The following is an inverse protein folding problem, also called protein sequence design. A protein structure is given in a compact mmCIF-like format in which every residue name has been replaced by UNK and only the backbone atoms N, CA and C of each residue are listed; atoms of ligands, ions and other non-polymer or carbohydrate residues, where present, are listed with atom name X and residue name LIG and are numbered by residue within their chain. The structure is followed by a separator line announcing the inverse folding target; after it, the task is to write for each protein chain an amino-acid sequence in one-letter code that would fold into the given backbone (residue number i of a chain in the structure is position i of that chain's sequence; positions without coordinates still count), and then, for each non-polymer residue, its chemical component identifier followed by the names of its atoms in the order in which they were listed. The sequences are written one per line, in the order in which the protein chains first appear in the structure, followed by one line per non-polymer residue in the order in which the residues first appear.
data_IF_109982190639
#
_entry.id   IF_109982190639
#
_cell.length_a   1.000
_cell.length_b   1.000
_cell.length_c   1.000
_cell.angle_alpha   90.00
_cell.angle_beta   90.00
_cell.angle_gamma   90.00
#
_symmetry.space_group_name_H-M   'P 1'
#
loop_
_entity.id
_entity.type
_entity.pdbx_description
1 polymer ?
#
# COMPACT_ATOMS: atom_id res chain seq x y z
N UNK A 1 -65.53 -6.18 -0.31
CA UNK A 1 -63.89 -5.63 -0.34
C UNK A 1 -63.41 -6.71 1.00
N UNK A 2 -63.49 -8.03 1.39
CA UNK A 2 -62.87 -8.80 0.81
C UNK A 2 -61.39 -9.56 1.53
N UNK A 3 -61.39 -9.53 2.44
CA UNK A 3 -60.41 -9.98 3.53
C UNK A 3 -59.57 -11.09 3.19
N UNK A 4 -60.07 -11.95 2.06
CA UNK A 4 -59.23 -12.87 1.37
C UNK A 4 -58.00 -12.47 0.35
N UNK A 5 -58.15 -11.11 0.07
CA UNK A 5 -57.07 -10.63 -0.82
C UNK A 5 -56.00 -10.34 -0.21
N UNK A 6 -55.81 -9.88 1.37
CA UNK A 6 -54.64 -9.17 2.13
C UNK A 6 -54.21 -10.47 2.61
N UNK A 7 -54.70 -12.04 2.72
CA UNK A 7 -54.15 -12.76 3.23
C UNK A 7 -53.14 -13.81 1.85
N UNK A 8 -53.15 -13.18 0.90
CA UNK A 8 -53.13 -13.65 -0.40
C UNK A 8 -51.98 -13.45 -0.69
N UNK A 9 -51.82 -11.20 -0.34
CA UNK A 9 -50.71 -11.05 -0.15
C UNK A 9 -49.25 -11.41 0.67
N UNK A 10 -49.96 -11.86 1.48
CA UNK A 10 -48.53 -12.39 2.44
C UNK A 10 -48.30 -13.49 2.61
N UNK A 11 -49.24 -14.60 2.01
CA UNK A 11 -48.46 -15.70 1.59
C UNK A 11 -47.31 -15.70 0.08
N UNK A 12 -48.11 -14.68 -0.53
CA UNK A 12 -46.67 -14.64 -1.80
C UNK A 12 -45.50 -13.52 -1.07
N UNK A 13 -45.39 -12.90 -0.22
CA UNK A 13 -44.15 -12.10 0.62
C UNK A 13 -43.80 -12.96 0.99
N UNK A 14 -43.91 -14.22 2.19
CA UNK A 14 -43.47 -15.11 2.48
C UNK A 14 -42.82 -15.71 1.78
N UNK A 15 -43.66 -16.27 0.47
CA UNK A 15 -42.10 -17.17 -0.44
C UNK A 15 -41.77 -16.46 -1.29
N UNK A 16 -41.50 -15.18 -1.42
CA UNK A 16 -40.18 -14.76 -1.72
C UNK A 16 -39.41 -14.11 -0.77
N UNK A 17 -39.72 -14.32 0.36
CA UNK A 17 -38.63 -13.83 1.12
C UNK A 17 -37.94 -14.93 2.30
N UNK A 18 -38.46 -16.21 1.51
CA UNK A 18 -37.53 -17.43 1.79
C UNK A 18 -36.90 -18.11 0.64
N UNK A 19 -37.38 -17.60 -0.78
CA UNK A 19 -36.50 -17.45 -1.80
C UNK A 19 -34.94 -16.69 -1.71
N UNK A 20 -35.60 -15.37 -1.42
CA UNK A 20 -34.17 -14.63 -1.13
C UNK A 20 -33.12 -14.84 -0.08
N UNK A 21 -33.46 -15.92 1.31
CA UNK A 21 -33.09 -16.05 2.04
C UNK A 21 -32.25 -17.53 1.79
N UNK A 22 -32.84 -18.39 0.93
CA UNK A 22 -32.41 -19.73 0.35
C UNK A 22 -31.19 -19.13 0.01
N UNK A 23 -31.41 -18.35 -1.39
CA UNK A 23 -30.33 -17.62 -1.99
C UNK A 23 -29.36 -17.07 -1.48
N UNK A 24 -29.37 -16.13 -0.42
CA UNK A 24 -28.60 -15.50 0.12
C UNK A 24 -27.26 -16.64 0.95
N UNK A 25 -28.07 -17.08 1.63
CA UNK A 25 -27.08 -18.89 1.90
C UNK A 25 -25.98 -19.45 1.29
N UNK A 26 -26.69 -19.96 0.15
CA UNK A 26 -25.99 -20.68 -1.01
C UNK A 26 -24.92 -19.17 -1.60
N UNK A 27 -24.95 -17.62 -1.66
CA UNK A 27 -24.22 -16.90 -1.56
C UNK A 27 -23.11 -16.94 -0.70
N UNK A 28 -23.22 -16.82 0.53
CA UNK A 28 -22.60 -16.81 1.68
C UNK A 28 -21.80 -18.36 1.67
N UNK A 29 -22.07 -19.64 1.26
CA UNK A 29 -21.27 -21.12 1.23
C UNK A 29 -20.41 -20.67 0.44
N UNK A 30 -20.84 -19.84 -1.05
CA UNK A 30 -19.69 -19.74 -2.08
C UNK A 30 -18.48 -18.90 -1.00
N UNK A 31 -18.72 -17.81 -0.78
CA UNK A 31 -17.86 -16.82 -0.29
C UNK A 31 -17.24 -17.50 0.44
N UNK A 32 -17.57 -18.37 1.80
CA UNK A 32 -16.49 -19.39 2.50
C UNK A 32 -15.57 -19.96 2.24
N UNK A 33 -15.50 -19.89 0.94
CA UNK A 33 -14.45 -21.05 0.54
C UNK A 33 -13.35 -19.68 -0.32
N UNK A 34 -13.60 -18.33 -0.06
CA UNK A 34 -12.89 -17.94 -0.37
C UNK A 34 -11.38 -17.48 0.18
N UNK A 35 -11.33 -17.60 1.86
CA UNK A 35 -10.35 -17.88 2.24
C UNK A 35 -9.57 -18.85 2.02
N UNK A 36 -9.77 -20.38 1.51
CA UNK A 36 -9.13 -21.49 0.96
C UNK A 36 -8.46 -21.02 -0.19
N UNK A 37 -9.00 -19.88 -1.29
CA UNK A 37 -8.98 -20.10 -2.27
C UNK A 37 -7.59 -18.76 -2.24
N UNK A 38 -7.79 -18.00 -1.74
CA UNK A 38 -6.60 -17.37 -1.35
C UNK A 38 -5.51 -16.97 -0.42
N UNK A 39 -5.58 -18.44 0.11
CA UNK A 39 -4.56 -19.04 1.06
C UNK A 39 -3.48 -19.73 0.09
N UNK A 40 -4.50 -20.32 -1.08
CA UNK A 40 -3.17 -20.94 -1.64
C UNK A 40 -2.99 -20.46 -3.30
N UNK A 41 -3.75 -19.35 -3.36
CA UNK A 41 -2.68 -18.35 -4.03
C UNK A 41 -1.42 -17.77 -3.56
N UNK A 42 -1.76 -17.54 -1.92
CA UNK A 42 -0.66 -16.59 -1.12
C UNK A 42 0.38 -17.68 -1.13
N UNK A 43 0.54 -19.08 -0.76
CA UNK A 43 1.52 -20.13 -1.17
C UNK A 43 2.31 -19.98 -2.72
N UNK A 44 0.61 -20.08 -3.90
CA UNK A 44 1.41 -19.89 -5.60
C UNK A 44 2.89 -19.05 -5.41
N UNK A 45 2.18 -17.39 -5.00
CA UNK A 45 2.93 -16.84 -4.81
C UNK A 45 4.42 -16.16 -4.26
N UNK A 46 4.41 -17.44 -3.00
CA UNK A 46 5.53 -17.56 -2.24
C UNK A 46 6.50 -18.48 -3.18
N UNK A 47 5.89 -19.81 -3.91
CA UNK A 47 6.47 -20.41 -4.26
C UNK A 47 7.68 -19.72 -5.40
N UNK A 48 6.64 -19.47 -6.15
CA UNK A 48 6.96 -18.13 -7.43
C UNK A 48 8.11 -17.32 -7.04
N UNK A 49 8.42 -16.71 -5.96
CA UNK A 49 8.96 -15.70 -5.23
C UNK A 49 10.49 -16.66 -4.75
N UNK A 50 10.23 -17.56 -4.44
CA UNK A 50 11.60 -18.69 -4.15
C UNK A 50 12.22 -19.19 -5.44
N UNK A 51 11.37 -19.22 -6.63
CA UNK A 51 11.77 -19.84 -7.91
C UNK A 51 12.50 -19.25 -8.22
N UNK A 52 11.88 -17.70 -8.29
CA UNK A 52 12.60 -16.48 -8.81
C UNK A 52 14.31 -16.19 -7.98
N UNK A 53 14.06 -16.17 -6.83
CA UNK A 53 15.87 -15.94 -6.37
C UNK A 53 16.43 -17.19 -6.80
N UNK A 54 16.01 -18.63 -6.83
CA UNK A 54 16.79 -19.38 -7.13
C UNK A 54 17.14 -19.30 -8.95
N UNK A 55 16.77 -18.76 -9.45
CA UNK A 55 17.19 -18.79 -11.20
C UNK A 55 17.93 -16.80 -10.78
N UNK A 56 17.78 -16.18 -10.42
CA UNK A 56 18.38 -15.25 -10.00
C UNK A 56 20.11 -15.04 -9.19
N UNK A 57 19.68 -16.37 -8.39
CA UNK A 57 21.34 -16.71 -7.56
C UNK A 57 22.23 -17.64 -8.29
N UNK A 58 21.41 -17.99 -9.55
CA UNK A 58 22.31 -19.55 -10.27
C UNK A 58 23.46 -18.56 -11.61
N UNK A 59 24.46 -17.92 -11.37
CA UNK A 59 24.98 -17.27 -11.93
C UNK A 59 25.68 -18.32 -12.78
N UNK A 60 25.74 -18.80 -14.16
CA UNK A 60 26.07 -19.70 -15.50
C UNK A 60 27.84 -19.08 -15.29
N UNK A 61 28.99 -19.93 -14.78
CA UNK A 61 30.37 -20.47 -15.47
C UNK A 61 30.87 -18.98 -13.93
N UNK A 62 31.28 -20.79 -13.09
CA UNK A 62 33.20 -20.36 -13.03
C UNK A 62 33.49 -21.57 -12.60
N UNK A 63 33.85 -22.05 -14.30
CA UNK A 63 34.90 -23.20 -14.17
C UNK A 63 35.86 -23.41 -12.99
N UNK A 64 36.61 -23.85 -12.79
CA UNK A 64 37.28 -24.11 -11.75
C UNK A 64 38.66 -24.30 -12.64
N UNK A 65 39.48 -22.92 -12.49
CA UNK A 65 40.84 -22.91 -12.77
C UNK A 65 41.86 -22.98 -11.79
N UNK A 66 42.60 -24.09 -11.48
CA UNK A 66 43.57 -24.15 -10.49
C UNK A 66 44.84 -23.32 -11.35
N UNK A 67 45.84 -23.00 -10.74
CA UNK A 67 46.75 -22.42 -10.83
C UNK A 67 47.55 -20.96 -9.84
N UNK A 68 48.13 -21.38 -8.56
CA UNK A 68 49.66 -21.02 -8.47
C UNK A 68 50.20 -20.09 -8.29
N UNK A 69 50.51 -19.19 -7.37
CA UNK A 69 51.48 -18.46 -6.43
C UNK A 69 52.31 -17.22 -7.49
N UNK A 70 52.21 -16.40 -6.21
CA UNK A 70 53.75 -15.29 -5.49
C UNK A 70 53.35 -14.18 -5.21
N UNK A 71 53.22 -13.99 -3.51
CA UNK A 71 54.76 -13.92 -3.07
C UNK A 71 55.80 -13.00 -3.48
N UNK A 72 55.82 -11.64 -2.91
CA UNK A 72 56.69 -10.54 -2.36
C UNK A 72 56.72 -9.20 -2.09
N UNK A 73 56.61 -8.81 -0.72
CA UNK A 73 57.81 -8.26 -0.26
C UNK A 73 57.35 -6.70 -0.51
N UNK A 74 57.22 -5.83 0.23
CA UNK A 74 58.41 -5.42 1.43
C UNK A 74 57.92 -4.18 2.11
N UNK A 75 58.34 -3.78 3.63
CA UNK A 75 59.01 -2.79 3.77
C UNK A 75 58.44 -1.56 4.34
N UNK A 76 58.01 0.00 5.00
CA UNK A 76 58.62 -0.57 6.43
C UNK A 76 58.26 1.22 6.86
N UNK A 77 58.59 1.36 8.16
CA UNK A 77 58.50 2.78 8.83
C UNK A 77 57.61 3.43 9.92
N UNK A 78 57.60 3.41 11.05
CA UNK A 78 57.06 4.42 11.60
C UNK A 78 57.34 6.16 11.56
N UNK A 79 56.77 7.06 11.50
CA UNK A 79 57.18 8.35 12.43
C UNK A 79 56.43 8.67 13.59
N UNK A 80 56.88 9.24 14.31
CA UNK A 80 56.33 9.73 15.33
C UNK A 80 55.82 11.15 15.88
N UNK A 81 54.95 12.12 16.03
CA UNK A 81 54.51 12.89 16.49
C UNK A 81 53.24 13.68 17.09
N UNK A 82 53.53 13.71 18.30
CA UNK A 82 52.56 14.41 19.42
C UNK A 82 52.52 15.32 18.86
N UNK A 83 51.35 16.17 19.20
CA UNK A 83 51.02 17.74 19.53
C UNK A 83 49.55 18.17 20.18
N UNK A 84 49.86 18.45 21.30
CA UNK A 84 49.01 18.81 22.25
C UNK A 84 48.29 20.20 22.13
N UNK A 85 47.45 20.52 21.74
CA UNK A 85 46.27 21.69 21.84
C UNK A 85 44.82 21.55 22.08
N UNK A 86 45.18 21.59 22.91
CA UNK A 86 43.12 21.89 23.46
C UNK A 86 42.60 23.03 23.33
N UNK A 87 41.19 22.68 22.66
CA UNK A 87 40.53 23.86 22.77
C UNK A 87 38.64 23.20 22.79
N UNK A 88 38.45 23.46 24.43
CA UNK A 88 37.17 23.30 25.12
C UNK A 88 35.90 23.59 23.40
N UNK A 89 35.18 23.00 23.22
CA UNK A 89 34.02 22.99 22.37
C UNK A 89 32.99 21.84 23.39
N UNK A 90 32.15 22.50 23.72
CA UNK A 90 31.31 21.73 24.82
C UNK A 90 30.50 20.78 23.70
N UNK A 91 30.78 19.52 24.22
CA UNK A 91 29.82 18.19 23.82
C UNK A 91 28.66 18.58 24.21
N UNK A 92 27.58 19.59 23.93
CA UNK A 92 26.74 19.24 23.59
C UNK A 92 25.93 17.92 23.55
N UNK A 93 25.07 17.30 24.11
CA UNK A 93 24.89 15.55 23.53
C UNK A 93 24.02 15.46 22.49
N UNK A 94 24.48 15.01 21.59
CA UNK A 94 24.51 14.57 20.49
C UNK A 94 22.99 13.21 20.99
N UNK A 95 22.03 13.72 21.29
CA UNK A 95 21.01 13.32 21.48
C UNK A 95 21.05 12.55 19.92
N UNK A 96 20.98 11.10 19.86
CA UNK A 96 20.47 10.43 18.92
C UNK A 96 19.16 10.95 18.09
N UNK A 97 18.85 12.33 17.65
CA UNK A 97 17.45 11.92 16.51
C UNK A 97 17.55 11.09 15.58
N UNK A 98 16.84 9.77 16.46
CA UNK A 98 16.18 8.77 15.47
C UNK A 98 15.56 9.96 14.34
N UNK A 99 16.63 9.32 13.45
CA UNK A 99 16.14 9.94 11.86
C UNK A 99 14.76 9.69 11.12
N UNK A 100 14.05 10.85 11.75
CA UNK A 100 12.82 10.56 11.34
C UNK A 100 12.70 9.94 9.96
N UNK A 101 11.67 8.81 9.63
CA UNK A 101 11.51 8.44 8.29
C UNK A 101 11.84 9.44 7.21
N UNK A 102 12.44 9.58 6.01
CA UNK A 102 12.19 11.01 5.26
C UNK A 102 11.12 10.58 4.58
N UNK A 103 10.39 11.81 4.35
CA UNK A 103 8.68 12.01 3.64
C UNK A 103 8.84 11.03 2.41
N UNK A 104 7.56 10.31 2.28
CA UNK A 104 7.22 9.82 0.96
C UNK A 104 7.43 10.71 -0.01
N UNK A 105 8.17 10.62 -1.02
CA UNK A 105 9.01 11.23 -2.21
C UNK A 105 8.50 10.83 -3.08
N UNK A 106 6.58 10.24 -3.91
CA UNK A 106 6.89 9.03 -5.22
C UNK A 106 7.10 9.77 -6.27
N UNK A 107 7.04 11.21 -6.68
CA UNK A 107 7.56 11.49 -8.27
C UNK A 107 8.92 11.44 -8.32
N UNK A 108 9.93 11.33 -6.94
CA UNK A 108 11.36 10.89 -7.18
C UNK A 108 11.61 9.70 -6.93
N UNK A 109 10.52 8.93 -6.88
CA UNK A 109 11.24 7.46 -6.52
C UNK A 109 11.93 6.84 -7.81
N UNK A 110 12.69 6.21 -7.42
CA UNK A 110 13.85 5.29 -8.62
C UNK A 110 13.46 3.93 -8.05
N UNK A 111 13.68 3.16 -6.64
CA UNK A 111 13.34 2.19 -6.44
C UNK A 111 11.64 1.42 -6.76
N UNK A 112 11.68 0.49 -7.55
CA UNK A 112 10.88 0.05 -7.93
C UNK A 112 9.92 -0.74 -6.84
N UNK A 113 10.98 -1.63 -5.98
CA UNK A 113 10.42 -2.08 -5.00
C UNK A 113 9.30 -1.33 -3.94
N UNK A 114 10.22 -0.29 -3.30
CA UNK A 114 9.68 0.36 -2.63
C UNK A 114 8.56 1.07 -2.97
N UNK A 115 8.75 1.62 -4.97
CA UNK A 115 7.03 1.82 -5.45
C UNK A 115 5.98 1.11 -4.97
N UNK A 116 6.15 0.07 -5.21
CA UNK A 116 5.78 -1.08 -5.44
C UNK A 116 4.77 -1.25 -3.56
N UNK A 117 5.91 -1.54 -2.79
CA UNK A 117 5.22 -1.41 -1.14
C UNK A 117 4.36 -0.21 -0.59
N UNK A 118 4.39 0.93 -1.14
CA UNK A 118 4.02 2.26 -0.86
C UNK A 118 2.58 2.46 -1.45
N UNK A 119 2.32 1.79 -2.60
CA UNK A 119 0.91 1.32 -3.80
C UNK A 119 0.16 0.23 -2.63
N UNK A 120 0.90 -0.57 -2.96
CA UNK A 120 0.28 -2.22 -1.96
C UNK A 120 -0.09 -1.33 -0.72
N UNK A 121 0.14 -0.84 0.36
CA UNK A 121 -0.10 -0.56 1.56
C UNK A 121 -1.52 0.94 1.36
N UNK A 122 -1.35 1.49 0.35
CA UNK A 122 -2.38 2.66 -0.44
C UNK A 122 -3.83 1.75 -0.70
N UNK A 123 -3.38 0.50 -1.50
CA UNK A 123 -4.60 -0.40 -1.83
C UNK A 123 -5.11 -0.72 -0.83
N UNK A 124 -4.59 -1.10 0.15
CA UNK A 124 -5.84 -1.27 1.40
C UNK A 124 -6.13 -0.06 2.55
N UNK A 125 -5.19 0.87 2.72
CA UNK A 125 -5.53 1.96 3.71
C UNK A 125 -6.72 2.79 2.75
N UNK A 126 -6.37 3.45 1.53
CA UNK A 126 -7.39 4.33 1.01
C UNK A 126 -9.02 3.43 1.33
N UNK A 127 -9.41 2.15 1.00
CA UNK A 127 -11.08 1.95 1.01
C UNK A 127 -11.05 1.89 2.52
N UNK A 128 -10.22 1.41 3.71
CA UNK A 128 -10.26 2.05 4.85
C UNK A 128 -10.42 2.59 5.97
N UNK A 129 -9.71 3.97 5.55
CA UNK A 129 -9.38 5.06 6.13
C UNK A 129 -10.12 6.06 5.29
N UNK A 130 -9.43 6.39 4.25
CA UNK A 130 -9.74 7.67 3.48
C UNK A 130 -11.08 7.59 2.82
N UNK A 131 -11.93 6.89 2.36
CA UNK A 131 -12.64 6.65 1.34
C UNK A 131 -14.11 6.60 2.59
N UNK A 132 -14.15 5.85 4.01
CA UNK A 132 -15.63 5.80 4.69
C UNK A 132 -16.16 7.54 4.99
N UNK A 133 -15.25 8.35 4.56
CA UNK A 133 -15.62 9.50 4.02
C UNK A 133 -16.37 9.81 3.02
N UNK A 134 -17.99 10.78 2.95
CA UNK A 134 -17.99 10.91 1.64
C UNK A 134 -17.26 12.42 0.44
N UNK A 135 -16.53 13.00 1.28
CA UNK A 135 -15.68 13.86 0.42
C UNK A 135 -14.68 13.48 0.05
N UNK A 136 -14.54 12.36 0.35
CA UNK A 136 -13.18 11.35 -0.30
C UNK A 136 -13.43 10.30 -1.04
N UNK A 137 -14.27 10.64 -1.58
CA UNK A 137 -14.84 9.56 -2.79
C UNK A 137 -13.51 9.25 -4.10
N UNK A 138 -13.01 8.38 -4.25
CA UNK A 138 -12.29 8.40 -5.11
C UNK A 138 -12.00 7.41 -6.20
N UNK A 139 -11.71 7.94 -7.24
CA UNK A 139 -12.06 7.11 -8.62
C UNK A 139 -10.96 5.62 -8.40
N UNK A 140 -11.32 4.47 -8.69
CA UNK A 140 -10.51 3.31 -8.74
C UNK A 140 -9.24 3.68 -9.77
N UNK A 141 -9.60 4.79 -10.53
CA UNK A 141 -8.56 5.09 -11.43
C UNK A 141 -7.33 5.80 -10.80
N UNK A 142 -7.37 5.95 -10.02
CA UNK A 142 -6.16 6.68 -8.64
C UNK A 142 -4.69 5.94 -8.77
N UNK A 143 -4.65 4.90 -8.74
CA UNK A 143 -3.40 3.89 -8.69
C UNK A 143 -2.77 4.11 -9.94
N UNK A 144 -3.29 5.04 -10.65
CA UNK A 144 -2.43 5.42 -12.51
C UNK A 144 -2.33 6.70 -12.43
N UNK A 145 -2.37 7.47 -11.84
CA UNK A 145 -2.06 8.97 -11.97
C UNK A 145 -1.22 9.35 -10.89
N UNK A 146 0.09 9.72 -11.21
CA UNK A 146 0.84 9.82 -10.45
C UNK A 146 1.05 11.01 -9.25
N UNK A 147 0.23 12.05 -9.47
CA UNK A 147 -0.08 12.85 -8.76
C UNK A 147 -0.74 12.45 -7.62
N UNK A 148 -2.20 11.57 -7.84
CA UNK A 148 -2.79 11.18 -7.46
C UNK A 148 -2.29 10.41 -5.82
N UNK A 149 -1.10 9.74 -6.34
CA UNK A 149 -0.46 8.67 -5.10
C UNK A 149 0.12 9.47 -4.23
N UNK A 150 1.04 10.56 -4.72
CA UNK A 150 1.73 11.30 -4.26
C UNK A 150 0.68 12.35 -3.13
N UNK A 151 -0.41 12.88 -3.05
CA UNK A 151 -1.05 13.12 -2.53
C UNK A 151 -1.71 12.66 -1.37
N UNK A 152 -2.13 11.23 -1.92
CA UNK A 152 -2.38 10.03 -0.91
C UNK A 152 -1.46 9.80 0.10
N UNK A 153 -0.45 9.54 -0.24
CA UNK A 153 0.77 8.66 0.26
C UNK A 153 1.02 9.96 1.27
N UNK A 154 0.63 11.43 0.93
CA UNK A 154 1.22 12.79 1.91
C UNK A 154 0.35 12.49 3.24
N UNK A 155 -1.31 12.57 2.87
CA UNK A 155 -1.98 12.29 3.26
C UNK A 155 -2.42 10.68 4.68
N UNK A 156 -1.89 10.00 3.86
CA UNK A 156 -1.20 8.90 4.41
C UNK A 156 -0.71 8.73 6.07
N UNK A 157 1.02 9.44 5.41
CA UNK A 157 1.61 9.71 6.87
C UNK A 157 1.20 10.67 7.33
N UNK A 158 0.37 11.61 7.26
CA UNK A 158 0.10 12.67 8.71
C UNK A 158 -1.40 11.89 9.05
N UNK A 159 -1.85 11.06 8.58
CA UNK A 159 -3.11 10.13 9.57
C UNK A 159 -2.21 9.08 10.31
N UNK A 160 -1.12 8.62 9.95
CA UNK A 160 0.01 7.63 11.21
C UNK A 160 0.94 8.48 11.92
N UNK A 161 1.27 9.19 11.47
CA UNK A 161 1.80 10.58 12.72
C UNK A 161 0.70 10.83 13.49
N UNK A 162 -0.30 11.09 13.45
CA UNK A 162 -1.56 11.61 14.23
C UNK A 162 -2.00 10.47 14.72
N UNK A 163 -2.18 9.47 14.80
CA UNK A 163 -2.44 8.01 15.16
C UNK A 163 -1.69 7.05 16.02
N UNK A 164 -0.18 6.89 16.10
CA UNK A 164 0.93 6.45 16.44
C UNK A 164 0.80 6.57 17.99
N UNK A 165 1.16 5.76 19.12
CA UNK A 165 0.94 5.58 20.59
C UNK A 165 1.43 7.22 21.06
N UNK A 166 0.71 7.49 21.70
CA UNK A 166 1.09 8.66 22.42
C UNK A 166 1.01 9.90 21.63
N UNK A 167 0.69 9.91 20.43
CA UNK A 167 0.17 11.30 19.60
C UNK A 167 -1.04 11.61 20.93
N UNK A 168 -0.84 12.90 20.74
CA UNK A 168 -2.06 13.69 21.32
C UNK A 168 -3.25 13.27 20.69
N UNK A 169 -4.46 14.38 20.73
CA UNK A 169 -5.67 14.75 20.08
C UNK A 169 -5.65 15.64 18.92
N UNK A 170 -4.68 16.59 19.19
CA UNK A 170 -4.43 17.87 18.72
C UNK A 170 -4.39 17.28 16.69
N UNK A 171 -3.06 16.36 16.60
CA UNK A 171 -2.51 16.19 15.87
C UNK A 171 -3.54 15.58 15.19
N UNK A 172 -4.91 14.43 15.46
CA UNK A 172 -5.75 14.02 14.38
C UNK A 172 -6.95 15.17 14.51
N UNK A 173 -7.18 15.93 15.43
CA UNK A 173 -7.92 16.98 14.80
C UNK A 173 -7.05 17.86 13.37
N UNK A 174 -6.24 18.48 13.93
CA UNK A 174 -5.89 18.82 12.17
C UNK A 174 -5.37 17.85 11.54
N UNK A 175 -5.56 16.58 11.36
CA UNK A 175 -5.97 15.84 10.02
C UNK A 175 -6.97 15.84 9.56
N UNK A 176 -8.52 15.59 10.33
CA UNK A 176 -9.83 15.87 10.16
C UNK A 176 -10.21 17.22 9.72
N UNK A 177 -9.44 17.92 10.42
CA UNK A 177 -10.11 19.90 9.59
C UNK A 177 -8.83 20.14 8.66
N UNK A 178 -7.85 19.93 8.39
CA UNK A 178 -6.92 20.40 7.77
C UNK A 178 -6.52 19.93 6.79
N UNK A 179 -5.97 18.47 6.54
CA UNK A 179 -5.31 17.35 5.90
C UNK A 179 -5.90 16.96 4.86
N UNK A 180 -7.28 16.10 5.44
CA UNK A 180 -7.83 15.56 4.74
C UNK A 180 -8.95 16.12 3.89
N UNK A 181 -9.70 17.31 4.24
CA UNK A 181 -10.39 18.29 3.55
C UNK A 181 -9.48 19.07 2.07
N UNK A 182 -8.65 19.63 2.38
CA UNK A 182 -7.30 20.19 1.67
C UNK A 182 -6.68 19.04 0.58
N UNK A 183 -6.36 17.28 0.94
CA UNK A 183 -6.38 16.44 0.13
C UNK A 183 -7.21 16.04 -0.85
N UNK A 184 -8.38 16.12 0.45
CA UNK A 184 -9.96 15.46 -1.18
C UNK A 184 -9.92 16.60 -2.31
N UNK A 185 -9.60 18.21 -1.52
CA UNK A 185 -10.00 19.28 -2.76
C UNK A 185 -9.05 18.76 -3.65
N UNK A 186 -7.54 18.73 -3.82
CA UNK A 186 -6.62 18.42 -4.73
C UNK A 186 -6.54 17.39 -5.30
N UNK A 187 -7.08 16.02 -4.36
CA UNK A 187 -7.07 14.84 -5.10
C UNK A 187 -8.14 14.99 -6.18
N UNK A 188 -9.27 15.68 -6.23
CA UNK A 188 -10.31 15.34 -6.77
C UNK A 188 -10.14 16.42 -8.31
N UNK A 189 -9.32 17.20 -7.87
CA UNK A 189 -8.74 18.34 -9.21
C UNK A 189 -7.49 17.83 -9.79
N UNK A 190 -6.55 16.80 -9.38
CA UNK A 190 -6.04 16.46 -10.22
C UNK A 190 -6.74 14.71 -11.07
N UNK A 191 -7.47 14.51 -10.81
CA UNK A 191 -8.49 13.37 -10.90
C UNK A 191 -9.68 14.04 -12.02
N UNK A 192 -9.34 14.96 -12.27
CA UNK A 192 -10.72 15.92 -13.33
C UNK A 192 -9.96 15.81 -14.41
N UNK A 193 -11.19 15.45 -15.49
CA UNK A 193 -10.31 15.08 -16.98
C UNK A 193 -10.03 13.63 -16.91
N UNK A 194 -9.71 12.52 -16.09
CA UNK A 194 -9.50 11.34 -16.48
C UNK A 194 -11.25 10.46 -16.87
N UNK A 195 -11.09 10.38 -18.11
CA UNK A 195 -12.13 9.18 -18.92
C UNK A 195 -12.96 8.41 -17.59
N UNK A 196 -11.49 7.56 -17.45
CA UNK A 196 -11.82 6.57 -16.51
C UNK A 196 -12.41 6.99 -14.90
N UNK A 197 -12.08 8.46 -14.54
CA UNK A 197 -12.96 8.65 -13.28
C UNK A 197 -13.71 8.71 -13.85
N UNK A 198 -14.30 9.28 -14.63
CA UNK A 198 -16.21 9.82 -15.16
C UNK A 198 -16.48 8.30 -15.23
N UNK A 199 -16.20 7.42 -14.84
CA UNK A 199 -17.24 5.90 -15.28
C UNK A 199 -17.56 5.65 -16.71
N UNK A 200 -17.03 6.05 -17.72
CA UNK A 200 -16.64 5.55 -19.09
C UNK A 200 -16.18 3.96 -19.02
N UNK A 201 -16.80 3.29 -18.71
CA UNK A 201 -16.79 1.96 -18.52
C UNK A 201 -17.42 1.77 -19.87
N UNK A 202 -17.22 0.94 -20.61
CA UNK A 202 -17.85 1.04 -22.26
C UNK A 202 -17.12 0.00 -21.78
N UNK A 203 -18.06 -1.01 -20.97
CA UNK A 203 -17.96 -3.00 -20.93
C UNK A 203 -17.95 -3.35 -22.52
N UNK A 204 -16.71 -4.15 -23.24
CA UNK A 204 -16.56 -3.90 -24.10
C UNK A 204 -17.85 -5.94 -24.00
N UNK A 205 -18.77 -5.25 -25.01
CA UNK A 205 -19.67 -5.88 -25.99
C UNK A 205 -18.78 -7.30 -26.45
N UNK A 206 -18.36 -7.74 -26.01
CA UNK A 206 -18.05 -9.88 -26.55
C UNK A 206 -19.16 -10.06 -26.45
N UNK A 207 -20.44 -9.72 -27.46
CA UNK A 207 -21.59 -10.70 -28.01
C UNK A 207 -20.52 -12.01 -29.13
N UNK A 208 -19.84 -12.62 -28.97
CA UNK A 208 -19.52 -13.92 -30.06
C UNK A 208 -20.84 -14.06 -30.30
N UNK A 209 -20.83 -13.96 -32.08
CA UNK A 209 -21.38 -14.78 -33.26
C UNK A 209 -20.92 -15.77 -33.12
#
# INVERSE_FOLDING_TARGET
MTRRSVALDWTQALAKVATDVARLRDEVALLSDLPAVVAAHGRALTDLGELAHRTAGRRPGSAQGSGVAAREADVDETDDGSGAGGTTTGSVGATDDEAADPPPAWLTVTDPALAIAWLNELAVWVPAVWQPYLQTKTPDCWPWHPDAVAELLVVQHQWIAATVDGAGVDPLATWHDRWRPGAAHRLLKRLAGCDRAYGHHKAGSNARE
#
